data_IF_936715428518
#
_entry.id   IF_936715428518
#
_cell.length_a   1.000
_cell.length_b   1.000
_cell.length_c   1.000
_cell.angle_alpha   90.00
_cell.angle_beta   90.00
_cell.angle_gamma   90.00
#
_symmetry.space_group_name_H-M   'P 1'
#
loop_
_entity.id
_entity.type
_entity.pdbx_description
1 polymer ?
#
# COMPACT_ATOMS: atom_id res chain seq x y z
N UNK A 1 1.68 -40.79 -59.92
CA UNK A 1 0.39 -41.80 -59.17
C UNK A 1 -0.30 -40.62 -58.64
N UNK A 2 -0.16 -40.02 -57.19
CA UNK A 2 -0.46 -38.95 -56.94
C UNK A 2 -1.42 -37.70 -57.27
N UNK A 3 -0.67 -37.51 -58.35
CA UNK A 3 -0.87 -36.03 -59.10
C UNK A 3 -2.30 -36.40 -60.27
N UNK A 4 -1.99 -37.61 -60.86
CA UNK A 4 -3.03 -38.23 -61.68
C UNK A 4 -4.13 -38.81 -61.05
N UNK A 5 -4.24 -39.22 -59.60
CA UNK A 5 -5.45 -39.35 -58.73
C UNK A 5 -6.03 -37.93 -58.46
N UNK A 6 -5.45 -36.62 -58.36
CA UNK A 6 -6.04 -36.13 -58.53
C UNK A 6 -6.64 -34.70 -59.26
N UNK A 7 -5.82 -34.98 -60.10
CA UNK A 7 -6.09 -34.74 -61.93
C UNK A 7 -7.61 -35.54 -62.51
N UNK A 8 -7.71 -36.59 -62.11
CA UNK A 8 -9.17 -37.07 -62.40
C UNK A 8 -10.15 -37.21 -62.01
N UNK A 9 -10.18 -36.05 -60.70
CA UNK A 9 -11.33 -35.47 -60.06
C UNK A 9 -13.12 -36.42 -60.46
N UNK A 10 -12.76 -37.73 -59.57
CA UNK A 10 -14.01 -38.37 -59.94
C UNK A 10 -15.26 -38.00 -59.16
N UNK A 11 -15.51 -36.84 -58.54
CA UNK A 11 -17.06 -36.50 -57.95
C UNK A 11 -17.01 -35.03 -57.86
N UNK A 12 -17.95 -34.61 -58.72
CA UNK A 12 -18.20 -33.23 -58.53
C UNK A 12 -19.65 -33.13 -58.65
N UNK A 13 -19.93 -32.86 -57.33
CA UNK A 13 -21.60 -32.22 -56.70
C UNK A 13 -21.71 -30.79 -56.89
N UNK A 14 -23.03 -30.15 -57.75
CA UNK A 14 -23.04 -28.86 -57.75
C UNK A 14 -23.31 -28.28 -56.61
N UNK A 15 -22.47 -27.57 -55.78
CA UNK A 15 -22.75 -26.69 -54.78
C UNK A 15 -21.84 -27.35 -53.41
N UNK A 16 -21.49 -28.40 -53.65
CA UNK A 16 -20.51 -29.16 -52.55
C UNK A 16 -19.13 -29.70 -52.72
N UNK A 17 -18.27 -29.02 -51.53
CA UNK A 17 -16.65 -29.87 -52.39
C UNK A 17 -16.46 -31.00 -51.03
N UNK A 18 -16.73 -32.22 -51.82
CA UNK A 18 -16.27 -33.45 -51.27
C UNK A 18 -14.28 -33.64 -51.44
N UNK A 19 -13.47 -33.17 -50.21
CA UNK A 19 -12.46 -33.72 -50.83
C UNK A 19 -11.75 -35.07 -50.18
N UNK A 20 -11.06 -35.44 -51.50
CA UNK A 20 -11.31 -37.28 -51.52
C UNK A 20 -10.21 -37.07 -51.23
N UNK A 21 -9.37 -38.12 -50.41
CA UNK A 21 -8.23 -38.83 -50.16
C UNK A 21 -7.87 -39.97 -50.98
N UNK A 22 -6.45 -40.03 -51.32
CA UNK A 22 -6.00 -41.53 -51.78
C UNK A 22 -5.48 -42.49 -50.77
N UNK A 23 -6.08 -43.69 -50.88
CA UNK A 23 -5.50 -44.88 -50.36
C UNK A 23 -4.38 -44.64 -49.52
N UNK A 24 -4.32 -44.76 -48.36
CA UNK A 24 -3.07 -44.56 -47.53
C UNK A 24 -3.13 -42.77 -46.54
N UNK A 25 -3.38 -41.99 -47.65
CA UNK A 25 -3.42 -40.52 -46.73
C UNK A 25 -4.65 -40.24 -45.85
N UNK A 26 -4.14 -39.57 -44.56
CA UNK A 26 -4.75 -39.65 -43.33
C UNK A 26 -5.15 -37.68 -43.57
N UNK A 27 -6.13 -37.63 -43.72
CA UNK A 27 -6.83 -36.37 -43.00
C UNK A 27 -6.48 -35.70 -41.89
N UNK A 28 -5.36 -34.76 -41.24
CA UNK A 28 -5.35 -34.78 -40.34
C UNK A 28 -5.74 -33.03 -39.85
N UNK A 29 -7.10 -33.20 -39.70
CA UNK A 29 -7.98 -32.20 -38.79
C UNK A 29 -7.24 -31.35 -37.65
N UNK A 30 -6.66 -30.06 -38.07
CA UNK A 30 -5.94 -29.33 -36.93
C UNK A 30 -6.98 -28.62 -36.17
N UNK A 31 -7.63 -29.01 -34.77
CA UNK A 31 -8.37 -28.34 -33.66
C UNK A 31 -7.43 -27.10 -33.68
N UNK A 32 -7.65 -25.99 -33.57
CA UNK A 32 -7.16 -24.60 -32.77
C UNK A 32 -7.42 -25.41 -31.32
N UNK A 33 -6.38 -25.57 -30.73
CA UNK A 33 -6.61 -25.91 -28.97
C UNK A 33 -6.30 -24.85 -28.65
N UNK A 34 -7.22 -23.71 -27.72
CA UNK A 34 -6.75 -23.00 -27.29
C UNK A 34 -6.35 -23.34 -25.68
N UNK A 35 -5.25 -23.28 -25.35
CA UNK A 35 -4.48 -22.86 -24.25
C UNK A 35 -5.33 -22.37 -23.15
N UNK A 36 -5.85 -22.69 -22.54
CA UNK A 36 -6.91 -21.79 -21.65
C UNK A 36 -5.81 -21.83 -20.54
N UNK A 37 -5.04 -23.26 -20.12
CA UNK A 37 -4.62 -23.31 -18.35
C UNK A 37 -3.69 -21.87 -18.40
N UNK A 38 -3.07 -21.25 -19.40
CA UNK A 38 -1.89 -20.13 -19.31
C UNK A 38 -2.40 -18.86 -19.38
N UNK A 39 -3.73 -18.45 -20.30
CA UNK A 39 -4.58 -17.43 -19.91
C UNK A 39 -4.39 -16.48 -18.94
N UNK A 40 -4.41 -17.12 -17.66
CA UNK A 40 -4.88 -16.18 -16.31
C UNK A 40 -3.14 -15.75 -15.68
N UNK A 41 -2.03 -16.86 -16.65
CA UNK A 41 -0.82 -16.51 -15.73
C UNK A 41 -0.34 -15.88 -16.98
N UNK A 42 -0.88 -15.23 -18.05
CA UNK A 42 -0.53 -14.39 -18.92
C UNK A 42 -1.34 -12.68 -18.28
N UNK A 43 -2.46 -13.10 -18.18
CA UNK A 43 -3.21 -11.79 -17.85
C UNK A 43 -2.78 -10.95 -16.85
N UNK A 44 -2.32 -12.02 -16.01
CA UNK A 44 -1.49 -11.50 -14.38
C UNK A 44 -0.16 -10.90 -14.27
N UNK A 45 0.61 -11.59 -15.52
CA UNK A 45 1.88 -11.23 -15.60
C UNK A 45 1.88 -9.79 -16.79
N UNK A 46 0.71 -9.47 -17.49
CA UNK A 46 0.45 -8.52 -18.43
C UNK A 46 0.16 -6.94 -17.19
N UNK A 47 -1.05 -7.54 -16.11
CA UNK A 47 -1.25 -6.65 -15.13
C UNK A 47 -0.24 -5.97 -14.07
N UNK A 48 0.47 -7.07 -14.10
CA UNK A 48 1.96 -6.71 -13.00
C UNK A 48 2.58 -5.66 -13.69
N UNK A 49 2.92 -5.98 -15.70
CA UNK A 49 3.98 -4.98 -15.80
C UNK A 49 2.46 -3.23 -15.94
N UNK A 50 1.72 -3.10 -16.37
CA UNK A 50 0.87 -2.33 -16.30
C UNK A 50 0.65 -1.36 -14.54
N UNK A 51 0.74 -2.68 -13.66
CA UNK A 51 0.70 -1.69 -12.62
C UNK A 51 2.07 -0.87 -11.85
N UNK A 52 3.09 -1.67 -12.39
CA UNK A 52 4.33 -1.41 -12.65
C UNK A 52 4.94 0.14 -13.44
N UNK A 53 3.90 0.21 -14.49
CA UNK A 53 4.14 2.04 -15.28
C UNK A 53 3.40 2.76 -14.69
N UNK A 54 1.96 2.53 -14.11
CA UNK A 54 1.73 3.38 -13.73
C UNK A 54 2.21 4.11 -12.16
N UNK A 55 2.60 3.43 -11.66
CA UNK A 55 3.23 3.32 -10.14
C UNK A 55 2.51 2.99 -8.62
N UNK A 56 1.57 1.69 -8.70
CA UNK A 56 0.68 1.27 -7.86
C UNK A 56 1.43 -0.61 -8.18
N UNK A 57 0.38 -1.06 -7.02
CA UNK A 57 0.72 -2.31 -6.94
C UNK A 57 -0.49 -3.63 -7.50
N UNK A 58 0.36 -4.38 -7.97
CA UNK A 58 -1.00 -5.35 -8.74
C UNK A 58 -2.31 -5.31 -8.06
N UNK A 59 -2.58 -5.64 -6.61
CA UNK A 59 -3.55 -6.09 -5.83
C UNK A 59 -3.95 -4.71 -5.85
N UNK A 60 -3.73 -3.66 -5.98
CA UNK A 60 -4.47 -2.01 -5.95
C UNK A 60 -4.86 -2.03 -7.25
N UNK A 61 -4.30 -2.21 -8.44
CA UNK A 61 -4.34 -2.59 -9.87
C UNK A 61 -5.79 -3.35 -10.11
N UNK A 62 -5.95 -4.35 -9.69
CA UNK A 62 -6.99 -5.25 -9.70
C UNK A 62 -7.68 -5.50 -8.10
N UNK A 63 -7.99 -4.85 -7.51
CA UNK A 63 -8.36 -5.60 -6.16
C UNK A 63 -8.03 -6.62 -6.10
N UNK A 64 -7.52 -7.74 -6.26
CA UNK A 64 -7.02 -8.99 -5.76
C UNK A 64 -6.26 -8.92 -4.68
N UNK A 65 -6.34 -9.63 -3.66
CA UNK A 65 -5.43 -10.11 -2.26
C UNK A 65 -5.48 -10.90 -2.05
N UNK A 66 -5.43 -11.84 -3.13
CA UNK A 66 -5.80 -13.07 -2.17
C UNK A 66 -4.63 -14.16 -1.72
N UNK A 67 -3.31 -13.69 -2.80
CA UNK A 67 -1.95 -14.44 -2.54
C UNK A 67 -1.45 -13.51 -2.15
N UNK A 68 -1.49 -12.41 -0.74
CA UNK A 68 -0.78 -11.05 -0.27
C UNK A 68 -0.82 -11.28 1.46
N UNK A 69 -0.30 -11.67 2.00
CA UNK A 69 0.10 -11.74 3.55
C UNK A 69 0.00 -10.00 3.92
N UNK A 70 0.21 -10.36 5.26
CA UNK A 70 0.16 -8.60 6.23
C UNK A 70 0.95 -7.94 5.70
N UNK A 71 2.12 -8.62 6.21
CA UNK A 71 3.56 -8.16 5.96
C UNK A 71 3.99 -7.35 4.77
N UNK A 72 3.50 -8.37 3.77
CA UNK A 72 3.58 -7.81 1.91
C UNK A 72 3.04 -6.59 2.00
N UNK A 73 1.41 -6.66 1.98
CA UNK A 73 0.99 -6.02 2.07
C UNK A 73 0.94 -4.81 2.31
N UNK A 74 1.52 -4.53 3.80
CA UNK A 74 1.99 -3.34 4.28
C UNK A 74 3.22 -2.94 3.37
N UNK A 75 4.66 -3.85 3.24
CA UNK A 75 5.08 -3.15 2.36
C UNK A 75 5.40 -2.26 1.16
N UNK A 76 4.24 -3.25 0.53
CA UNK A 76 3.33 -2.54 -1.02
C UNK A 76 3.10 -1.77 -0.69
N UNK A 77 1.88 -1.42 0.32
CA UNK A 77 0.93 -0.03 0.20
C UNK A 77 2.09 0.93 0.62
N UNK A 78 3.27 0.39 1.62
CA UNK A 78 4.18 2.02 2.03
C UNK A 78 5.01 2.27 0.89
N UNK A 79 5.59 1.51 -0.55
CA UNK A 79 5.89 2.10 -1.39
C UNK A 79 5.22 2.77 -2.34
N UNK A 80 3.56 2.40 -2.62
CA UNK A 80 2.96 3.61 -3.57
C UNK A 80 2.64 4.63 -2.33
N UNK A 81 2.37 4.73 -0.80
CA UNK A 81 2.34 5.74 -0.15
C UNK A 81 3.23 6.88 -0.34
N UNK A 82 4.84 6.38 -0.46
CA UNK A 82 5.82 7.54 -1.04
C UNK A 82 5.54 8.05 -1.92
N UNK A 83 4.92 7.31 -3.01
CA UNK A 83 4.61 7.83 -4.62
C UNK A 83 3.69 8.89 -4.18
N UNK A 84 2.42 8.19 -3.75
CA UNK A 84 1.46 9.39 -4.21
C UNK A 84 1.91 10.41 -2.95
N UNK A 85 2.65 11.02 -1.65
CA UNK A 85 2.75 11.80 -1.21
C UNK A 85 4.03 12.73 -1.70
N UNK A 86 4.74 11.87 -2.86
CA UNK A 86 5.22 13.22 -3.33
C UNK A 86 4.83 13.55 -4.41
N UNK A 87 3.85 12.72 -5.13
CA UNK A 87 2.79 13.74 -6.26
C UNK A 87 1.48 14.60 -5.80
N UNK A 88 1.35 14.19 -4.50
CA UNK A 88 0.74 15.41 -3.57
C UNK A 88 1.26 16.22 -3.32
N UNK A 89 2.94 16.11 -2.72
CA UNK A 89 3.79 17.39 -2.71
C UNK A 89 3.72 18.23 -3.88
N UNK A 90 4.03 17.67 -4.82
CA UNK A 90 4.06 17.96 -6.38
C UNK A 90 2.95 18.86 -7.01
N UNK A 91 1.82 18.34 -6.75
CA UNK A 91 0.28 19.04 -6.65
C UNK A 91 0.15 20.09 -5.78
N UNK A 92 0.15 20.00 -4.63
CA UNK A 92 -0.19 21.31 -3.94
C UNK A 92 0.77 22.40 -4.07
N UNK A 93 2.08 22.56 -4.30
CA UNK A 93 3.19 23.32 -5.02
C UNK A 93 2.82 24.22 -5.68
N UNK A 94 2.45 23.34 -6.87
CA UNK A 94 1.77 24.02 -8.25
C UNK A 94 0.65 24.30 -7.89
N UNK A 95 -0.05 23.99 -7.70
CA UNK A 95 -2.14 24.53 -7.94
C UNK A 95 -2.00 25.20 -6.62
N UNK A 96 -1.98 24.62 -5.53
CA UNK A 96 -2.00 24.92 -3.83
C UNK A 96 -1.76 26.24 -3.70
N UNK A 97 -0.15 26.39 -4.01
CA UNK A 97 0.52 27.34 -3.07
C UNK A 97 0.24 28.70 -4.05
N UNK A 98 0.39 28.94 -5.31
CA UNK A 98 0.10 30.09 -5.91
C UNK A 98 -1.51 30.68 -5.67
N UNK A 99 -2.50 29.54 -5.39
CA UNK A 99 -4.01 30.34 -4.59
C UNK A 99 -4.04 31.07 -3.25
N UNK A 100 -2.65 30.19 -2.77
CA UNK A 100 -2.48 30.21 -1.01
C UNK A 100 -1.87 32.13 -1.07
N UNK A 101 -0.78 31.96 -1.98
CA UNK A 101 -0.06 33.07 -1.72
C UNK A 101 -0.93 34.48 -2.72
N UNK A 102 -1.67 34.32 -2.92
CA UNK A 102 -2.44 35.61 -3.55
C UNK A 102 -3.17 35.98 -2.82
N UNK A 103 -4.56 35.15 -2.04
CA UNK A 103 -4.41 35.18 -0.90
C UNK A 103 -4.33 35.69 0.32
N UNK A 104 -2.92 35.12 0.67
CA UNK A 104 -2.37 36.07 1.61
C UNK A 104 -1.67 37.49 1.90
N UNK A 105 -1.15 37.95 0.24
CA UNK A 105 -1.12 39.02 0.09
C UNK A 105 -2.22 39.78 -0.54
N UNK A 106 -3.10 39.39 -0.59
CA UNK A 106 -4.83 40.56 -0.03
C UNK A 106 -4.49 40.83 1.17
N UNK A 107 -4.64 39.54 2.34
CA UNK A 107 -4.70 39.84 3.46
C UNK A 107 -3.37 40.77 4.22
N UNK A 108 -2.10 40.63 3.66
CA UNK A 108 -1.46 41.91 3.77
C UNK A 108 -1.73 43.01 3.06
N UNK A 109 -2.31 43.51 2.03
CA UNK A 109 -2.55 44.82 1.34
C UNK A 109 -3.69 45.45 2.29
N UNK A 110 -4.51 44.64 2.91
CA UNK A 110 -5.92 45.21 3.68
C UNK A 110 -5.47 45.13 5.04
N UNK A 111 -4.72 45.17 5.70
CA UNK A 111 -4.11 45.16 6.85
C UNK A 111 -4.17 44.70 8.15
N UNK A 112 -5.21 42.93 7.14
CA UNK A 112 -5.87 42.62 8.29
C UNK A 112 -4.89 41.60 9.21
N UNK A 113 -4.15 41.56 9.20
CA UNK A 113 -2.77 40.67 10.18
C UNK A 113 -2.33 41.82 11.15
N UNK A 114 -2.07 41.85 11.64
CA UNK A 114 -0.95 42.84 12.79
C UNK A 114 0.39 41.95 12.67
N UNK A 115 1.41 42.82 12.20
CA UNK A 115 2.81 42.08 12.14
C UNK A 115 3.62 42.36 13.65
N UNK A 116 4.51 41.29 14.06
CA UNK A 116 5.22 41.38 14.82
C UNK A 116 6.49 42.44 15.13
N UNK A 117 6.97 43.10 15.95
CA UNK A 117 8.10 43.91 15.89
C UNK A 117 9.38 42.97 15.30
N UNK A 118 10.05 43.58 14.46
CA UNK A 118 10.65 43.16 13.19
C UNK A 118 10.61 42.17 12.19
N UNK A 119 9.38 41.84 12.21
CA UNK A 119 9.07 41.03 11.48
C UNK A 119 9.53 41.50 9.63
N UNK A 120 10.13 40.77 8.89
CA UNK A 120 10.61 41.22 7.52
C UNK A 120 8.78 41.05 6.97
N UNK A 121 8.56 42.40 6.31
CA UNK A 121 7.73 42.60 5.29
C UNK A 121 7.27 41.75 4.15
N UNK A 122 5.93 41.48 3.82
CA UNK A 122 5.60 40.35 3.25
C UNK A 122 6.48 40.08 1.49
N UNK A 123 6.44 41.77 1.21
CA UNK A 123 7.30 42.27 -0.28
C UNK A 123 8.72 41.43 -0.27
N UNK A 124 9.45 41.85 0.69
CA UNK A 124 10.93 41.44 0.45
C UNK A 124 10.78 40.01 0.79
N UNK A 125 10.08 39.10 1.47
CA UNK A 125 10.23 37.55 1.58
C UNK A 125 8.45 37.19 1.36
N UNK A 126 8.07 37.37 0.38
CA UNK A 126 6.65 36.37 0.03
C UNK A 126 7.50 34.99 0.76
N UNK A 127 8.12 34.33 -0.10
CA UNK A 127 7.81 32.69 0.39
C UNK A 127 8.28 32.65 2.04
N UNK A 128 9.10 33.04 2.76
CA UNK A 128 8.53 32.98 4.04
C UNK A 128 7.55 32.82 5.08
N UNK A 129 6.73 33.69 4.37
CA UNK A 129 5.01 34.13 4.70
C UNK A 129 4.39 32.75 4.06
N UNK A 130 4.59 32.84 2.90
CA UNK A 130 3.87 31.32 1.96
C UNK A 130 4.06 29.94 2.34
N UNK A 131 4.92 30.02 3.17
CA UNK A 131 4.87 28.53 3.88
C UNK A 131 3.83 27.97 3.99
N UNK A 132 3.52 27.06 4.02
CA UNK A 132 2.12 26.01 4.13
C UNK A 132 2.45 24.77 4.11
N UNK A 133 2.05 23.56 4.87
CA UNK A 133 2.26 22.21 4.78
C UNK A 133 0.66 22.04 4.16
N UNK A 134 0.46 20.86 3.43
CA UNK A 134 -1.03 20.60 2.64
C UNK A 134 -0.90 19.18 3.05
N UNK A 135 -1.80 19.13 4.35
CA UNK A 135 -2.63 17.67 5.02
C UNK A 135 -3.70 16.95 3.90
N UNK A 136 -2.91 15.87 3.47
CA UNK A 136 -3.96 15.05 2.45
C UNK A 136 -5.15 14.06 3.58
N UNK A 137 -5.49 13.39 2.64
CA UNK A 137 -6.40 12.33 3.15
C UNK A 137 -5.39 11.01 4.38
N UNK A 138 -5.67 10.78 5.27
CA UNK A 138 -4.46 9.73 6.15
C UNK A 138 -4.63 8.58 5.16
N UNK A 139 -2.93 7.95 5.69
CA UNK A 139 -2.73 6.82 4.55
C UNK A 139 -4.21 5.77 5.31
N UNK A 140 -4.67 6.08 6.80
CA UNK A 140 -4.91 4.64 7.20
C UNK A 140 -4.00 3.48 8.15
N UNK A 141 -4.58 2.69 8.67
CA UNK A 141 -3.84 1.66 9.76
C UNK A 141 -4.15 0.05 8.70
N UNK A 142 -3.44 -0.72 9.04
CA UNK A 142 -3.31 -1.83 8.83
C UNK A 142 -3.94 -2.79 10.41
N UNK A 143 -2.80 -2.51 10.88
CA UNK A 143 -3.32 -3.00 12.03
C UNK A 143 -2.84 -1.74 13.28
N UNK A 144 -4.16 -1.33 13.85
CA UNK A 144 -4.57 -0.12 14.92
C UNK A 144 -3.82 -0.01 15.98
N UNK A 145 -3.19 -1.50 16.71
CA UNK A 145 -2.77 -1.49 17.90
C UNK A 145 -1.32 -1.43 17.57
N UNK A 146 -0.74 -2.17 16.83
CA UNK A 146 0.69 -2.22 16.49
C UNK A 146 1.46 -0.61 16.04
N UNK A 147 0.45 0.02 15.01
CA UNK A 147 0.87 1.33 14.65
C UNK A 147 1.02 2.22 15.84
N UNK A 148 -0.27 2.36 16.44
CA UNK A 148 -0.58 3.56 17.31
C UNK A 148 0.66 3.29 18.53
N UNK A 149 0.99 1.81 19.10
CA UNK A 149 2.31 1.61 19.61
C UNK A 149 3.45 2.15 19.24
N UNK A 150 3.53 1.86 17.86
CA UNK A 150 5.10 2.49 17.26
C UNK A 150 4.80 3.85 16.99
N UNK A 151 3.45 4.54 17.28
CA UNK A 151 3.57 6.10 16.85
C UNK A 151 4.48 6.54 18.54
N UNK A 152 3.49 6.05 19.75
CA UNK A 152 3.82 6.26 20.96
C UNK A 152 5.46 6.32 21.30
N UNK A 153 5.74 5.26 20.61
CA UNK A 153 7.37 4.85 20.98
C UNK A 153 7.85 5.95 20.15
N UNK A 154 7.65 6.08 19.10
CA UNK A 154 8.19 7.12 17.83
C UNK A 154 8.39 8.92 18.64
N UNK A 155 6.92 9.17 19.30
CA UNK A 155 7.29 10.09 20.17
C UNK A 155 7.74 10.30 21.25
N UNK A 156 7.81 9.51 22.06
CA UNK A 156 8.20 9.22 23.10
C UNK A 156 10.16 9.19 22.72
N UNK A 157 10.67 8.76 21.91
CA UNK A 157 11.77 8.67 21.39
C UNK A 157 12.36 9.55 20.70
N UNK A 158 11.62 11.28 20.54
CA UNK A 158 11.57 11.99 19.78
C UNK A 158 12.29 12.16 18.22
N UNK A 159 11.46 10.88 17.56
CA UNK A 159 11.82 10.79 16.19
C UNK A 159 10.88 11.24 15.18
N UNK A 160 9.68 11.29 15.78
CA UNK A 160 8.58 12.31 15.19
C UNK A 160 8.32 13.70 16.13
N UNK A 161 7.00 14.17 15.24
CA UNK A 161 6.37 15.47 16.05
C UNK A 161 4.69 15.05 16.07
N UNK A 162 4.32 15.49 16.91
CA UNK A 162 2.62 15.26 17.28
C UNK A 162 1.84 16.24 16.13
N UNK A 163 2.85 17.07 15.09
CA UNK A 163 2.23 17.35 13.83
C UNK A 163 2.57 16.28 12.54
N UNK A 164 3.25 15.85 12.72
CA UNK A 164 4.21 14.77 11.15
C UNK A 164 2.83 13.40 12.00
N UNK A 165 2.43 12.82 13.29
CA UNK A 165 1.61 11.84 13.55
C UNK A 165 0.27 12.20 13.35
N UNK A 166 -0.02 13.31 13.58
CA UNK A 166 -1.78 13.91 12.99
C UNK A 166 -1.36 14.14 11.58
N UNK A 167 -0.60 14.62 10.77
CA UNK A 167 -0.62 14.95 9.21
C UNK A 167 -0.49 13.23 8.89
N UNK A 168 0.20 12.41 9.02
CA UNK A 168 -0.03 11.16 8.78
C UNK A 168 -1.33 10.49 9.03
N UNK A 169 -2.01 10.54 9.43
CA UNK A 169 -3.36 10.62 9.67
C UNK A 169 -4.67 11.90 9.06
N UNK A 170 -4.02 12.31 8.30
CA UNK A 170 -4.96 13.55 7.62
C UNK A 170 -5.60 15.06 8.47
N UNK A 171 -4.87 14.70 9.45
CA UNK A 171 -5.37 15.30 10.80
C UNK A 171 -4.39 16.85 11.19
N UNK A 172 -4.41 17.84 11.51
CA UNK A 172 -3.96 18.66 12.21
C UNK A 172 -4.23 18.60 13.56
N UNK A 173 -2.65 18.48 14.06
CA UNK A 173 -2.44 18.52 15.75
C UNK A 173 -3.11 19.51 16.47
N UNK A 174 -3.00 21.17 15.82
CA UNK A 174 -3.70 21.84 16.58
C UNK A 174 -5.09 22.15 16.65
N UNK A 175 -5.71 21.57 15.71
CA UNK A 175 -6.94 21.75 15.54
C UNK A 175 -7.24 20.29 16.83
N UNK A 176 -6.63 18.86 16.83
CA UNK A 176 -7.25 18.27 18.02
C UNK A 176 -6.89 18.49 18.88
N UNK A 177 -5.57 19.09 19.54
CA UNK A 177 -5.44 20.09 20.90
C UNK A 177 -6.18 20.62 21.39
N UNK A 178 -6.75 21.78 20.65
CA UNK A 178 -7.93 22.63 20.72
C UNK A 178 -9.20 21.90 21.33
N UNK A 179 -9.50 21.21 20.19
CA UNK A 179 -10.83 19.92 20.75
C UNK A 179 -10.41 19.16 21.81
N UNK A 180 -9.42 18.61 22.16
CA UNK A 180 -9.33 17.80 23.89
C UNK A 180 -9.51 18.80 24.68
N UNK A 181 -8.71 20.36 25.23
CA UNK A 181 -9.24 21.34 25.71
C UNK A 181 -10.93 21.42 25.67
N UNK A 182 -11.50 21.80 24.93
CA UNK A 182 -13.10 22.06 24.81
C UNK A 182 -13.46 20.91 25.25
N UNK A 183 -13.04 19.36 25.12
CA UNK A 183 -13.75 18.25 25.63
C UNK A 183 -13.54 17.94 27.69
N UNK A 184 -12.05 18.25 27.78
CA UNK A 184 -11.94 18.28 29.21
C UNK A 184 -12.56 19.58 29.72
N UNK A 185 -12.45 20.74 29.42
CA UNK A 185 -13.47 21.59 30.09
C UNK A 185 -14.68 21.64 30.25
N UNK A 186 -15.86 20.65 29.53
CA UNK A 186 -16.81 20.36 29.21
C UNK A 186 -17.10 19.29 29.85
N UNK A 187 -16.02 18.15 29.99
CA UNK A 187 -16.08 16.67 31.22
C UNK A 187 -15.99 17.30 32.87
N UNK A 188 -15.10 18.24 33.04
CA UNK A 188 -14.98 19.13 34.05
C UNK A 188 -16.33 19.96 34.68
N UNK A 189 -16.96 20.54 33.76
CA UNK A 189 -18.40 21.15 34.04
C UNK A 189 -19.05 20.53 34.69
N UNK A 190 -19.23 18.89 33.93
CA UNK A 190 -20.50 17.85 34.22
C UNK A 190 -19.78 17.05 35.36
N UNK A 191 -18.78 17.23 35.86
CA UNK A 191 -18.09 16.52 36.85
C UNK A 191 -17.58 14.85 36.70
N UNK A 192 -17.43 14.77 35.47
CA UNK A 192 -17.09 13.66 34.80
C UNK A 192 -15.59 13.38 34.77
N UNK A 193 -15.18 12.82 34.42
CA UNK A 193 -14.16 12.14 34.01
C UNK A 193 -13.21 12.87 33.20
N UNK A 194 -12.27 13.98 33.03
CA UNK A 194 -11.68 14.66 32.27
C UNK A 194 -11.06 14.06 31.41
N UNK A 195 -10.37 12.33 31.04
CA UNK A 195 -10.02 12.02 30.35
C UNK A 195 -10.68 10.36 29.92
N UNK A 196 -11.40 10.18 30.09
CA UNK A 196 -12.46 8.80 29.80
C UNK A 196 -11.59 7.72 28.85
N UNK A 197 -10.63 8.58 28.05
CA UNK A 197 -9.63 7.46 27.15
C UNK A 197 -8.93 7.18 27.95
N UNK A 198 -7.98 7.22 28.53
CA UNK A 198 -6.74 6.83 29.47
C UNK A 198 -7.17 5.72 29.89
N UNK A 199 -6.48 4.72 29.55
CA UNK A 199 -6.55 3.28 30.26
C UNK A 199 -5.84 3.35 31.50
N UNK A 200 -6.40 3.03 32.66
CA UNK A 200 -6.26 3.23 34.15
C UNK A 200 -5.07 2.24 33.61
N UNK A 201 -4.40 3.14 34.69
CA UNK A 201 -2.71 1.84 34.66
C UNK A 201 -3.32 0.56 35.40
N UNK A 202 -3.43 -0.33 34.66
CA UNK A 202 -3.46 -1.98 35.18
C UNK A 202 -2.06 -2.21 34.71
N UNK A 203 -1.42 -2.47 35.39
CA UNK A 203 -0.10 -3.14 34.93
C UNK A 203 -0.66 -4.63 34.17
N UNK A 204 -0.54 -4.40 32.96
CA UNK A 204 -0.61 -5.46 32.07
C UNK A 204 0.80 -5.90 32.05
N UNK A 205 1.15 -6.81 32.34
CA UNK A 205 2.29 -7.79 31.68
C UNK A 205 2.00 -8.25 30.73
N UNK A 206 3.59 -8.24 30.22
CA UNK A 206 3.96 -8.42 28.56
C UNK A 206 3.11 -9.64 28.19
N UNK A 207 1.65 -9.84 27.83
CA UNK A 207 1.60 -11.04 26.98
C UNK A 207 1.36 -10.03 25.23
N UNK A 208 2.47 -11.20 24.90
CA UNK A 208 2.68 -11.05 23.51
C UNK A 208 1.72 -11.43 22.62
N UNK A 209 0.92 -10.25 21.75
CA UNK A 209 -0.19 -10.95 20.52
C UNK A 209 -0.54 -12.62 19.96
N UNK A 210 -1.00 -13.34 20.09
CA UNK A 210 -0.87 -14.27 19.06
C UNK A 210 -0.16 -14.09 17.98
N UNK A 211 0.33 -15.15 17.68
CA UNK A 211 1.31 -15.01 16.58
C UNK A 211 0.05 -15.14 15.45
N UNK A 212 0.15 -14.67 14.22
CA UNK A 212 -1.38 -14.27 13.55
C UNK A 212 -1.00 -15.64 12.38
N UNK A 213 -1.57 -16.31 11.89
CA UNK A 213 -1.14 -17.36 10.56
C UNK A 213 -0.18 -17.38 9.59
N UNK A 214 -0.41 -15.85 9.65
CA UNK A 214 0.90 -15.27 8.90
C UNK A 214 2.46 -14.92 9.00
N UNK A 215 2.26 -14.95 10.74
CA UNK A 215 3.53 -14.79 11.14
C UNK A 215 4.34 -16.40 10.58
N UNK A 216 3.91 -16.92 10.41
CA UNK A 216 4.70 -18.75 10.03
C UNK A 216 5.19 -18.49 8.79
N UNK A 217 4.76 -17.82 8.08
CA UNK A 217 4.91 -17.85 6.87
C UNK A 217 6.21 -16.26 6.81
N UNK A 218 6.18 -15.54 7.40
CA UNK A 218 7.25 -14.30 7.96
C UNK A 218 8.63 -15.10 8.41
N UNK A 219 8.38 -16.15 9.05
CA UNK A 219 9.50 -17.33 9.85
C UNK A 219 10.33 -17.78 8.59
N UNK A 220 9.43 -18.18 7.95
CA UNK A 220 10.32 -19.02 6.65
C UNK A 220 10.80 -18.40 5.33
N UNK A 221 10.46 -17.36 5.00
CA UNK A 221 11.04 -15.80 4.09
C UNK A 221 11.81 -15.13 4.47
N UNK A 222 11.87 -14.88 5.88
CA UNK A 222 13.28 -14.33 6.43
C UNK A 222 14.25 -15.27 6.83
N UNK A 223 14.25 -16.80 6.87
CA UNK A 223 15.35 -17.56 7.04
C UNK A 223 15.85 -17.64 8.74
N UNK A 224 15.40 -17.03 9.56
CA UNK A 224 15.21 -16.90 10.67
C UNK A 224 14.19 -18.22 11.13
N UNK A 225 14.53 -19.74 10.79
CA UNK A 225 14.49 -20.87 11.94
C UNK A 225 15.09 -20.74 12.91
N UNK A 226 14.64 -19.80 14.04
CA UNK A 226 15.32 -19.90 15.18
C UNK A 226 15.61 -21.38 15.63
N UNK A 227 16.58 -21.90 15.50
CA UNK A 227 16.86 -23.52 16.11
C UNK A 227 16.61 -23.11 17.38
N UNK A 228 15.19 -24.04 17.77
CA UNK A 228 14.93 -23.77 19.50
C UNK A 228 15.30 -24.97 19.55
N UNK A 229 17.52 -24.15 20.85
CA UNK A 229 18.49 -24.64 21.31
C UNK A 229 17.29 -25.55 22.72
N UNK A 230 17.47 -26.94 22.29
CA UNK A 230 17.25 -27.76 23.99
C UNK A 230 17.60 -26.87 25.45
N UNK A 231 16.74 -26.65 25.97
CA UNK A 231 17.01 -25.97 27.47
C UNK A 231 17.97 -26.50 27.96
N UNK A 232 19.02 -27.48 27.93
CA UNK A 232 20.27 -27.83 28.06
C UNK A 232 20.36 -28.24 26.85
N UNK A 233 22.00 -27.96 26.98
CA UNK A 233 22.72 -27.46 25.54
C UNK A 233 23.81 -28.54 25.50
N UNK A 234 22.82 -29.75 25.36
CA UNK A 234 23.63 -30.87 24.43
C UNK A 234 23.63 -31.39 22.97
N UNK A 235 24.40 -31.11 21.99
CA UNK A 235 24.43 -31.77 20.33
C UNK A 235 24.08 -33.23 20.54
N UNK A 236 22.51 -33.30 19.82
CA UNK A 236 22.25 -34.80 19.33
C UNK A 236 23.79 -34.99 18.35
N UNK A 237 24.31 -36.15 19.00
CA UNK A 237 25.34 -37.34 18.30
C UNK A 237 24.17 -37.96 17.13
N UNK A 238 24.63 -38.07 16.07
CA UNK A 238 23.87 -38.23 14.58
C UNK A 238 24.58 -39.83 14.94
N UNK A 239 24.09 -41.28 14.78
CA UNK A 239 24.77 -42.45 14.28
C UNK A 239 25.03 -42.38 13.14
N UNK A 240 25.98 -42.75 12.83
CA UNK A 240 26.46 -43.01 11.41
C UNK A 240 25.98 -44.17 10.80
N UNK A 241 25.06 -44.45 9.89
CA UNK A 241 25.20 -45.59 9.28
C UNK A 241 25.97 -46.45 8.55
N UNK A 242 26.64 -47.65 9.32
CA UNK A 242 27.65 -48.25 7.95
C UNK A 242 27.04 -48.80 6.73
N UNK A 243 27.34 -48.98 6.01
CA UNK A 243 27.23 -49.47 4.62
C UNK A 243 26.31 -50.36 4.94
#
# INVERSE_FOLDING_TARGET
AQKAFYGAAPIDLPGVRINTLQPGEKATLTKPEHPNANFEAFVNAALRKVASAIGVTYEQLTMDWSQVNYSSARAALLEIWRGFTAKKGGFASQFMAPIYRAWLEEVFDKGLIELPAGAVPFELNPAAWCHADWIGPGRGWIDPLREAQAASERLAGNLTTLQQEAAEQGRDWKMDAQQRARERAFYERLGLDPDPGKPEARSQASAAPPAEPGDEAEEEVNGRTSARRHPAGIPRIARRKTA
#
